data_IF_556065350174
#
_entry.id   IF_556065350174
#
_cell.length_a   1.000
_cell.length_b   1.000
_cell.length_c   1.000
_cell.angle_alpha   90.00
_cell.angle_beta   90.00
_cell.angle_gamma   90.00
#
_symmetry.space_group_name_H-M   'P 1'
#
loop_
_entity.id
_entity.type
_entity.pdbx_description
1 polymer ?
#
# COMPACT_ATOMS: atom_id res chain seq x y z
N UNK A 1 -14.54 -1.82 -2.69
CA UNK A 1 -13.91 -0.51 -2.78
C UNK A 1 -12.44 -1.06 -2.44
N UNK A 2 -11.57 0.00 -2.63
CA UNK A 2 -10.01 -0.36 -2.41
C UNK A 2 -9.55 -0.53 -0.99
N UNK A 3 -8.71 -0.96 -0.32
CA UNK A 3 -8.19 -0.72 1.14
C UNK A 3 -7.20 -0.54 1.45
N UNK A 4 -6.75 0.46 2.21
CA UNK A 4 -5.41 0.62 2.51
C UNK A 4 -5.03 0.40 4.02
N UNK A 5 -4.30 -0.43 4.53
CA UNK A 5 -3.76 -0.57 5.68
C UNK A 5 -2.49 -0.23 5.91
N UNK A 6 -2.38 1.21 7.11
CA UNK A 6 -1.12 1.55 7.28
C UNK A 6 -0.83 1.26 8.53
N UNK A 7 0.48 0.82 8.52
CA UNK A 7 1.37 0.41 9.70
C UNK A 7 1.38 1.13 10.77
N UNK A 8 1.32 0.94 12.01
CA UNK A 8 1.30 2.02 13.04
C UNK A 8 2.29 1.28 14.17
N UNK A 9 2.44 -0.15 14.03
CA UNK A 9 2.82 -0.39 14.69
C UNK A 9 4.61 -0.20 15.15
N UNK A 10 5.05 -1.25 16.63
CA UNK A 10 6.18 -0.27 17.24
C UNK A 10 7.09 -0.79 16.36
N UNK A 11 7.32 -1.54 15.20
CA UNK A 11 8.12 -1.80 14.24
C UNK A 11 9.46 -2.51 14.69
N UNK A 12 10.43 -2.50 13.66
CA UNK A 12 11.91 -2.44 14.14
C UNK A 12 12.36 -0.90 13.69
N UNK A 13 14.03 -1.11 14.28
CA UNK A 13 14.55 0.15 14.01
C UNK A 13 14.50 1.42 13.01
N UNK A 14 14.38 0.55 11.89
CA UNK A 14 13.83 1.16 10.62
C UNK A 14 12.84 1.77 10.40
N UNK A 15 11.41 1.33 10.76
CA UNK A 15 10.22 1.73 11.15
C UNK A 15 10.42 3.11 11.91
N UNK A 16 11.20 2.93 12.86
CA UNK A 16 11.62 4.08 13.96
C UNK A 16 12.52 5.49 13.40
N UNK A 17 13.30 4.70 12.69
CA UNK A 17 13.76 5.64 11.28
C UNK A 17 12.84 6.56 10.61
N UNK A 18 12.15 6.22 9.78
CA UNK A 18 11.34 6.54 8.91
C UNK A 18 10.18 7.14 9.42
N UNK A 19 9.80 6.96 10.54
CA UNK A 19 8.75 7.58 11.68
C UNK A 19 9.28 8.90 12.06
N UNK A 20 10.74 9.38 12.41
CA UNK A 20 11.28 9.70 12.98
C UNK A 20 11.71 11.29 11.94
N UNK A 21 12.24 10.92 10.69
CA UNK A 21 12.20 10.93 9.17
C UNK A 21 11.58 12.25 8.90
N UNK A 22 10.00 11.14 8.79
CA UNK A 22 8.38 11.81 8.15
C UNK A 22 8.10 12.48 9.14
N UNK A 23 8.31 12.74 10.49
CA UNK A 23 7.24 13.10 11.81
C UNK A 23 5.78 12.69 11.73
N UNK A 24 5.59 11.75 11.12
CA UNK A 24 4.32 10.44 10.95
C UNK A 24 4.03 9.53 11.78
N UNK A 25 2.79 9.26 12.19
CA UNK A 25 2.53 7.71 12.62
C UNK A 25 2.83 6.85 11.87
N UNK A 26 2.65 6.86 10.72
CA UNK A 26 3.00 5.38 9.60
C UNK A 26 4.39 5.22 9.07
N UNK A 27 5.37 4.14 9.12
CA UNK A 27 6.34 3.59 8.65
C UNK A 27 5.81 3.28 7.42
N UNK A 28 4.59 2.49 6.89
CA UNK A 28 4.62 1.48 5.59
C UNK A 28 2.52 1.29 5.64
N UNK A 29 2.68 1.34 4.29
CA UNK A 29 1.42 1.18 3.26
C UNK A 29 1.45 -0.37 2.76
N UNK A 30 -0.05 -0.79 2.57
CA UNK A 30 -0.54 -1.96 1.97
C UNK A 30 -1.88 -1.63 1.44
N UNK A 31 -1.63 -2.01 -0.23
CA UNK A 31 -3.06 -1.89 -0.67
C UNK A 31 -3.92 -3.57 0.49
N UNK A 32 -4.53 -3.70 1.02
CA UNK A 32 -5.20 -4.23 2.08
C UNK A 32 -6.60 -5.39 1.13
N UNK A 33 -6.34 -6.65 0.85
CA UNK A 33 -7.61 -7.35 0.77
C UNK A 33 -7.86 -8.02 2.12
N UNK A 34 -8.80 -7.35 2.93
CA UNK A 34 -9.27 -8.26 4.03
C UNK A 34 -9.92 -9.06 4.43
N UNK A 35 -10.59 -9.92 3.11
CA UNK A 35 -11.58 -11.39 2.99
C UNK A 35 -10.43 -12.23 2.86
N UNK A 36 -8.82 -11.82 2.12
CA UNK A 36 -7.83 -12.59 1.97
C UNK A 36 -6.83 -12.73 3.07
N UNK A 37 -7.09 -11.66 3.70
CA UNK A 37 -5.68 -11.03 4.68
C UNK A 37 -4.17 -11.25 3.93
N UNK A 38 -4.69 -10.36 2.89
CA UNK A 38 -3.32 -10.43 1.69
C UNK A 38 -2.86 -8.41 1.83
N UNK A 39 -1.81 -8.50 1.73
CA UNK A 39 -1.11 -6.72 1.57
C UNK A 39 -0.36 -7.17 0.37
N UNK A 40 -1.02 -5.76 -0.98
CA UNK A 40 0.17 -5.77 -1.86
C UNK A 40 0.87 -4.40 -1.48
N UNK A 41 2.47 -4.36 -1.98
CA UNK A 41 2.95 -3.22 -1.38
C UNK A 41 4.14 -3.38 -1.99
N UNK A 42 4.92 -1.99 -2.56
CA UNK A 42 6.32 -2.25 -2.41
C UNK A 42 7.16 -2.43 -1.15
N UNK A 43 8.26 -3.02 -1.30
CA UNK A 43 9.55 -2.75 -0.32
C UNK A 43 10.98 -3.13 -0.51
N UNK A 44 11.06 -1.91 -0.50
CA UNK A 44 12.91 -2.00 -0.37
C UNK A 44 13.75 -2.81 0.08
N UNK A 45 13.20 -3.63 1.37
CA UNK A 45 13.82 -4.68 1.41
C UNK A 45 13.60 -6.25 0.93
N UNK A 46 12.62 -6.52 -0.04
CA UNK A 46 12.35 -7.64 -0.97
C UNK A 46 12.63 -7.36 -2.38
N UNK A 47 13.04 -6.40 -2.23
CA UNK A 47 13.81 -5.65 -3.86
C UNK A 47 12.57 -5.26 -5.06
N UNK A 48 11.38 -5.65 -4.31
CA UNK A 48 10.05 -4.65 -5.32
C UNK A 48 8.71 -5.14 -4.74
N UNK A 49 7.69 -4.66 -5.30
CA UNK A 49 6.40 -5.04 -5.58
C UNK A 49 5.97 -6.35 -4.97
N UNK A 50 5.70 -7.23 -3.92
CA UNK A 50 5.11 -7.94 -3.38
C UNK A 50 3.94 -8.26 -2.85
N UNK A 51 3.19 -9.67 -3.00
CA UNK A 51 2.14 -9.83 -1.89
C UNK A 51 2.66 -10.45 -0.83
N UNK A 52 1.77 -10.59 -0.12
CA UNK A 52 2.00 -11.18 1.75
C UNK A 52 0.93 -11.40 2.30
N UNK A 53 0.88 -12.28 3.37
CA UNK A 53 -0.37 -12.67 3.89
C UNK A 53 0.19 -11.65 5.29
N UNK A 54 -0.73 -11.01 5.50
CA UNK A 54 -0.72 -10.29 6.70
C UNK A 54 -2.06 -10.06 7.88
N UNK A 55 -2.06 -10.16 9.15
CA UNK A 55 -2.81 -10.46 10.43
C UNK A 55 -3.10 -8.70 10.39
N UNK A 56 -3.99 -8.08 9.86
CA UNK A 56 -4.49 -7.03 9.96
C UNK A 56 -5.57 -6.48 11.22
N UNK A 57 -5.73 -7.90 12.00
CA UNK A 57 -6.32 -7.95 13.09
C UNK A 57 -5.19 -7.75 14.37
N UNK A 58 -4.08 -7.94 14.02
CA UNK A 58 -3.22 -7.54 15.01
C UNK A 58 -3.26 -6.48 16.18
N UNK A 59 -4.06 -5.19 15.44
CA UNK A 59 -4.05 -3.59 16.16
C UNK A 59 -3.12 -2.81 15.69
N UNK A 60 -2.26 -3.21 15.01
CA UNK A 60 -1.06 -2.77 14.47
C UNK A 60 -1.32 -1.49 13.37
N UNK A 61 -2.75 -1.79 12.67
CA UNK A 61 -2.61 -1.35 11.59
C UNK A 61 -3.98 -0.41 11.75
N UNK A 62 -4.19 0.87 10.88
CA UNK A 62 -5.21 1.97 10.91
C UNK A 62 -5.28 1.48 8.86
N UNK A 63 -6.76 1.03 8.94
CA UNK A 63 -7.25 0.31 7.49
C UNK A 63 -8.19 1.41 7.50
N UNK A 64 -8.14 2.17 6.36
CA UNK A 64 -8.82 3.06 5.40
C UNK A 64 -9.43 2.75 4.20
N UNK A 65 -10.43 3.33 3.74
CA UNK A 65 -11.06 3.10 2.24
C UNK A 65 -10.93 4.02 1.58
N UNK A 66 -10.63 3.59 0.44
CA UNK A 66 -10.68 4.67 -0.90
C UNK A 66 -11.85 4.25 -1.66
N UNK A 67 -13.34 4.74 -1.16
CA UNK A 67 -14.33 4.55 -2.34
C UNK A 67 -14.63 4.74 -3.51
N UNK A 68 -13.77 5.89 -3.94
CA UNK A 68 -13.71 6.44 -5.15
C UNK A 68 -12.96 5.49 -5.57
N UNK A 69 -12.35 4.34 -6.08
CA UNK A 69 -11.72 3.51 -6.71
C UNK A 69 -11.99 1.74 -6.31
N UNK A 70 -12.09 0.99 -7.40
CA UNK A 70 -12.69 -0.47 -7.07
C UNK A 70 -11.51 -1.49 -6.82
N UNK A 71 -11.32 -2.02 -5.71
CA UNK A 71 -10.25 -3.32 -5.18
C UNK A 71 -9.65 -3.68 -6.19
N UNK A 72 -10.52 -4.57 -7.47
CA UNK A 72 -9.97 -4.97 -8.85
C UNK A 72 -8.86 -4.10 -9.25
N UNK A 73 -9.54 -3.17 -9.31
CA UNK A 73 -8.40 -2.16 -10.35
C UNK A 73 -7.15 -2.03 -9.75
N UNK A 74 -7.53 -1.23 -8.47
CA UNK A 74 -6.30 -1.17 -8.04
C UNK A 74 -5.18 -2.12 -8.05
N UNK A 75 -5.86 -3.41 -7.38
CA UNK A 75 -5.10 -4.64 -6.83
C UNK A 75 -4.28 -4.93 -8.32
N UNK A 76 -4.83 -4.72 -9.69
CA UNK A 76 -4.43 -5.55 -10.79
C UNK A 76 -3.25 -4.02 -10.86
N UNK A 77 -3.29 -3.19 -11.00
CA UNK A 77 -2.57 -1.59 -11.35
C UNK A 77 -0.97 -2.05 -10.48
N UNK A 78 -1.28 -2.32 -9.14
CA UNK A 78 -0.16 -2.48 -8.13
C UNK A 78 0.52 -3.90 -8.60
N UNK A 79 -0.47 -5.00 -8.90
CA UNK A 79 0.05 -6.34 -9.45
C UNK A 79 0.62 -6.61 -11.02
N UNK A 80 0.46 -5.46 -11.84
CA UNK A 80 1.35 -5.36 -13.26
C UNK A 80 2.69 -5.01 -12.61
N UNK A 81 3.23 -4.42 -11.31
CA UNK A 81 4.18 -4.07 -11.17
C UNK A 81 5.23 -5.00 -10.25
N UNK A 82 4.49 -6.07 -10.02
CA UNK A 82 4.89 -7.25 -9.25
C UNK A 82 5.96 -8.30 -10.24
N UNK A 83 7.01 -8.85 -9.70
CA UNK A 83 7.92 -9.79 -10.59
C UNK A 83 6.96 -11.18 -11.25
N UNK A 84 6.23 -10.80 -10.71
CA UNK A 84 4.94 -12.33 -11.14
C UNK A 84 3.74 -12.04 -11.17
N UNK A 85 3.29 -11.35 -12.24
CA UNK A 85 1.83 -10.86 -12.31
C UNK A 85 0.76 -11.70 -12.36
N UNK A 86 0.85 -12.99 -12.20
CA UNK A 86 -0.51 -13.87 -12.05
C UNK A 86 -0.10 -15.35 -11.34
N UNK A 87 0.79 -15.26 -10.97
CA UNK A 87 1.17 -16.97 -10.33
C UNK A 87 1.28 -17.06 -9.09
N UNK A 88 -0.71 -16.31 -8.38
CA UNK A 88 -1.11 -17.11 -6.67
C UNK A 88 -1.22 -18.22 -6.76
N UNK A 89 -0.88 -18.82 -7.69
CA UNK A 89 -1.32 -20.51 -7.51
C UNK A 89 -0.46 -21.20 -6.46
N UNK A 90 0.92 -20.41 -6.51
CA UNK A 90 2.15 -20.67 -5.70
C UNK A 90 2.43 -20.21 -4.67
N UNK A 91 1.92 -19.63 -3.76
CA UNK A 91 1.71 -19.22 -2.60
C UNK A 91 2.87 -20.13 -1.79
N UNK A 92 4.11 -20.33 -2.54
CA UNK A 92 4.88 -21.66 -0.93
C UNK A 92 6.57 -21.23 -2.40
N UNK A 93 6.99 -20.09 -2.54
CA UNK A 93 8.56 -20.65 -3.09
C UNK A 93 9.27 -19.42 -3.98
N UNK A 94 9.70 -18.21 -3.86
CA UNK A 94 10.41 -17.77 -4.39
C UNK A 94 11.31 -16.21 -3.91
N UNK A 95 11.49 -16.22 -2.64
CA UNK A 95 12.54 -15.42 -1.68
C UNK A 95 13.72 -15.34 -2.65
N UNK A 96 14.38 -15.35 -3.98
CA UNK A 96 15.64 -15.86 -4.10
C UNK A 96 15.44 -15.43 -6.24
N UNK A 97 14.80 -14.52 -6.55
CA UNK A 97 15.08 -13.78 -7.73
C UNK A 97 14.92 -12.30 -8.37
N UNK A 98 14.23 -11.92 -7.15
CA UNK A 98 13.98 -10.27 -7.50
C UNK A 98 15.68 -9.89 -6.92
N UNK A 99 16.82 -10.14 -6.95
CA UNK A 99 18.62 -9.70 -6.79
C UNK A 99 18.52 -8.75 -7.59
N UNK A 100 18.21 -8.41 -9.03
CA UNK A 100 18.43 -8.22 -10.19
C UNK A 100 17.86 -6.68 -11.03
N UNK A 101 17.20 -6.13 -10.65
CA UNK A 101 16.32 -4.77 -10.92
C UNK A 101 16.78 -3.77 -10.41
N UNK A 102 18.26 -3.30 -10.23
CA UNK A 102 18.35 -1.35 -10.31
C UNK A 102 17.74 -0.72 -8.99
N UNK A 103 18.38 -0.71 -7.96
CA UNK A 103 18.66 0.33 -6.70
C UNK A 103 17.80 1.75 -7.43
N UNK A 104 17.92 2.09 -8.50
CA UNK A 104 17.80 3.20 -8.49
C UNK A 104 16.39 4.05 -9.15
N UNK A 105 15.29 2.96 -9.49
CA UNK A 105 13.71 3.12 -9.72
C UNK A 105 13.14 1.86 -8.62
N UNK A 106 13.59 1.94 -7.51
CA UNK A 106 13.01 0.88 -6.51
C UNK A 106 11.36 1.98 -6.23
N UNK A 107 10.16 1.64 -6.48
CA UNK A 107 9.24 1.71 -5.90
C UNK A 107 8.71 1.82 -4.63
N UNK A 108 8.71 3.06 -4.08
CA UNK A 108 7.85 3.04 -2.38
C UNK A 108 6.75 2.52 -2.37
N UNK A 109 6.92 2.02 -1.00
CA UNK A 109 5.48 1.25 -0.44
C UNK A 109 4.08 2.39 -0.78
N UNK A 110 4.49 3.79 -0.30
CA UNK A 110 3.56 4.17 -0.46
C UNK A 110 3.16 5.07 -1.97
N UNK A 111 4.47 5.23 -2.65
CA UNK A 111 4.15 5.53 -4.01
C UNK A 111 3.58 4.60 -4.70
N UNK A 112 3.69 3.39 -4.47
CA UNK A 112 2.84 2.10 -5.59
C UNK A 112 1.26 2.33 -5.00
N UNK A 113 1.43 2.56 -3.82
CA UNK A 113 -0.44 2.43 -3.65
C UNK A 113 -0.95 4.11 -4.16
N UNK A 114 -0.12 5.27 -4.32
CA UNK A 114 -0.70 6.06 -4.84
C UNK A 114 -0.97 5.86 -5.90
N UNK A 115 0.28 5.11 -6.59
CA UNK A 115 -0.28 5.02 -8.01
C UNK A 115 -1.05 4.23 -8.55
N UNK A 116 -1.13 3.17 -7.22
CA UNK A 116 -2.81 2.14 -7.40
C UNK A 116 -3.89 2.92 -7.38
N UNK A 117 -3.88 3.78 -6.62
CA UNK A 117 -5.30 4.48 -6.83
C UNK A 117 -5.14 5.93 -7.60
N UNK A 118 -4.91 6.00 -8.65
CA UNK A 118 -4.48 6.76 -9.86
C UNK A 118 -4.39 8.38 -9.44
N UNK A 119 -3.65 8.15 -8.34
CA UNK A 119 -3.06 9.91 -7.41
C UNK A 119 -2.09 10.27 -8.22
N UNK A 120 -2.60 11.56 -8.75
CA UNK A 120 -1.16 12.31 -9.45
C UNK A 120 -0.10 12.39 -8.57
N UNK A 121 1.81 12.38 -9.04
CA UNK A 121 2.75 12.28 -8.32
C UNK A 121 2.85 12.08 -7.51
N UNK A 122 2.78 10.04 -7.69
CA UNK A 122 2.47 9.17 -6.57
C UNK A 122 3.88 8.82 -5.84
N UNK A 123 5.44 9.67 -6.03
CA UNK A 123 6.34 9.66 -5.74
C UNK A 123 6.03 10.82 -4.82
N UNK A 124 5.55 11.77 -4.88
CA UNK A 124 5.58 13.06 -3.56
C UNK A 124 4.67 12.53 -2.17
N UNK A 125 4.27 11.07 -2.30
CA UNK A 125 3.58 10.86 -1.00
C UNK A 125 4.67 9.95 -0.07
N UNK A 126 4.53 10.35 0.82
CA UNK A 126 4.39 9.68 2.04
C UNK A 126 3.98 8.45 2.99
N UNK A 127 4.27 7.92 3.25
CA UNK A 127 3.03 6.97 4.07
C UNK A 127 1.94 8.00 5.27
N UNK A 128 2.60 8.91 5.58
CA UNK A 128 2.09 10.15 6.57
C UNK A 128 0.83 10.75 5.05
N UNK A 129 1.89 11.32 4.76
CA UNK A 129 0.79 12.07 3.27
C UNK A 129 0.05 11.38 2.49
N UNK A 130 0.13 9.81 2.29
CA UNK A 130 -1.24 9.18 1.48
C UNK A 130 -2.34 9.43 2.32
N UNK A 131 -1.61 8.74 3.66
CA UNK A 131 -3.05 8.98 4.78
C UNK A 131 -4.01 9.37 4.81
N UNK A 132 -3.53 10.96 4.72
CA UNK A 132 -4.39 12.56 4.67
C UNK A 132 -5.31 12.05 3.76
N UNK A 133 -4.29 12.12 2.56
CA UNK A 133 -4.89 12.26 1.06
C UNK A 133 -5.84 11.44 0.61
N UNK A 134 -6.08 10.16 1.47
CA UNK A 134 -6.83 9.22 1.10
C UNK A 134 -7.83 9.68 1.84
N UNK A 135 -7.71 9.64 3.59
CA UNK A 135 -8.84 10.44 4.49
C UNK A 135 -9.68 11.55 3.48
N UNK A 136 -9.15 12.40 3.11
CA UNK A 136 -9.44 13.73 2.47
C UNK A 136 -10.57 13.42 1.19
N UNK A 137 -9.90 12.37 0.39
CA UNK A 137 -11.15 12.03 -0.82
C UNK A 137 -12.18 11.14 -0.26
N UNK A 138 -12.05 10.21 0.97
CA UNK A 138 -12.86 9.19 1.21
C UNK A 138 -14.14 10.68 2.04
N UNK A 139 -13.89 11.64 2.52
CA UNK A 139 -14.74 12.49 3.18
C UNK A 139 -15.57 13.48 1.95
N UNK A 140 -14.60 13.83 0.79
CA UNK A 140 -15.17 14.49 -0.18
C UNK A 140 -16.06 13.76 -0.64
N UNK A 141 -15.64 12.31 -1.40
CA UNK A 141 -16.94 10.92 -1.83
C UNK A 141 -18.11 11.16 -1.21
N UNK A 142 -17.75 10.98 0.10
CA UNK A 142 -18.96 10.98 0.53
C UNK A 142 -19.92 12.21 0.55
N UNK A 143 -19.27 13.58 0.42
CA UNK A 143 -19.86 14.24 0.19
C UNK A 143 -20.63 15.20 -0.88
N UNK A 144 -20.06 14.14 -2.12
CA UNK A 144 -20.83 14.45 -2.89
C UNK A 144 -21.89 13.37 -3.32
N UNK A 145 -21.77 12.24 -2.81
CA UNK A 145 -22.84 11.40 -2.33
C UNK A 145 -23.97 11.57 -2.30
N UNK A 146 -24.00 12.93 -0.96
CA UNK A 146 -25.12 13.13 -0.39
C UNK A 146 -25.22 14.37 -0.66
N UNK A 147 -24.96 15.19 -1.90
CA UNK A 147 -25.85 16.34 -2.57
C UNK A 147 -26.43 15.75 -3.64
N UNK A 148 -26.52 14.46 -3.99
CA UNK A 148 -26.96 14.00 -5.13
C UNK A 148 -28.20 13.14 -4.66
N UNK A 149 -28.44 13.05 -3.52
CA UNK A 149 -29.54 12.18 -2.65
C UNK A 149 -31.07 13.54 -2.46
#
# INVERSE_FOLDING_TARGET
MTTLAFYKGKGTAVDRAIRWATRGEFSHVELADLDRGLGLSASARDGGVRVKAIDFASGHWAVVEAPWIARGTSWARAAEHTAAPYDYLGIFGSHALALSRHYRDAWFCSELCAYALGLDAPQSYSPQGLFRAVTFGRQAFRAGDNIGN
#
